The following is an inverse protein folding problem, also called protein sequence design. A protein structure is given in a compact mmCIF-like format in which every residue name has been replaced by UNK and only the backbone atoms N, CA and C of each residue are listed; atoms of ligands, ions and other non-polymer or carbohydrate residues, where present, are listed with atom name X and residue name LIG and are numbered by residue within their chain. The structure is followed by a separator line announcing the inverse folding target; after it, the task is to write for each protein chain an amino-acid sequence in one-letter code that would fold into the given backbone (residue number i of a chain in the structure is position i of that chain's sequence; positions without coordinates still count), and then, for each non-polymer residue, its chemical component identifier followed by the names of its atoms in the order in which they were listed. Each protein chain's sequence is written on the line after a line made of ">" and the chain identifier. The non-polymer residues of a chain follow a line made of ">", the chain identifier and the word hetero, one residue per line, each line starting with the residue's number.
data_IF_938515507372
#
_entry.id   IF_938515507372
#
_cell.length_a   1.000
_cell.length_b   1.000
_cell.length_c   1.000
_cell.angle_alpha   90.00
_cell.angle_beta   90.00
_cell.angle_gamma   90.00
#
_symmetry.space_group_name_H-M   'P 1'
#
loop_
_entity.id
_entity.type
_entity.pdbx_description
1 polymer ?
#
# COMPACT_ATOMS: atom_id res chain seq x y z
N UNK A 1 -30.62 71.90 30.49
CA UNK A 1 -30.38 70.94 32.07
C UNK A 1 -31.32 70.07 32.10
N UNK A 2 -30.86 68.84 31.32
CA UNK A 2 -31.04 67.23 31.57
C UNK A 2 -29.59 66.51 31.82
N UNK A 3 -29.76 66.05 33.01
CA UNK A 3 -28.73 64.73 33.26
C UNK A 3 -29.55 63.81 32.64
N UNK A 4 -28.62 63.27 31.94
CA UNK A 4 -28.54 61.42 30.72
C UNK A 4 -27.78 60.79 31.88
N UNK A 5 -28.50 59.66 32.53
CA UNK A 5 -27.77 58.59 33.24
C UNK A 5 -27.64 57.27 32.54
N UNK A 6 -25.99 57.25 32.38
CA UNK A 6 -25.41 56.16 31.75
C UNK A 6 -25.06 54.84 32.29
N UNK A 7 -26.51 53.74 32.64
CA UNK A 7 -26.34 52.90 32.83
C UNK A 7 -25.38 51.87 32.47
N UNK A 8 -24.51 51.68 33.21
CA UNK A 8 -23.40 50.96 32.93
C UNK A 8 -23.94 49.79 33.33
N UNK A 9 -24.47 48.71 31.98
CA UNK A 9 -24.54 47.20 32.19
C UNK A 9 -23.24 46.57 31.75
N UNK A 10 -22.50 46.16 32.89
CA UNK A 10 -21.53 45.55 33.09
C UNK A 10 -22.48 43.88 32.55
N UNK A 11 -22.05 43.47 31.50
CA UNK A 11 -22.19 42.18 30.62
C UNK A 11 -21.69 41.46 30.88
N UNK A 12 -21.04 40.77 32.62
CA UNK A 12 -20.43 39.87 32.88
C UNK A 12 -20.32 38.81 31.77
N UNK A 13 -19.44 38.67 30.65
CA UNK A 13 -19.51 37.42 30.01
C UNK A 13 -17.96 36.28 30.29
N UNK A 14 -19.32 35.65 31.34
CA UNK A 14 -18.73 34.34 31.58
C UNK A 14 -18.24 33.79 30.31
N UNK A 15 -16.89 33.80 30.19
CA UNK A 15 -16.19 33.28 28.79
C UNK A 15 -16.25 31.41 29.46
N UNK A 16 -17.26 30.75 29.52
CA UNK A 16 -16.83 29.71 29.09
C UNK A 16 -15.71 29.00 28.49
N UNK A 17 -14.82 28.92 29.60
CA UNK A 17 -13.79 27.87 29.32
C UNK A 17 -14.08 26.38 28.95
N UNK A 18 -14.76 26.42 27.76
CA UNK A 18 -14.67 25.27 26.84
C UNK A 18 -13.70 24.42 27.07
N UNK A 19 -13.49 23.88 27.42
CA UNK A 19 -12.38 22.57 28.14
C UNK A 19 -12.73 21.60 27.18
N UNK A 20 -11.64 22.13 26.01
CA UNK A 20 -11.52 20.68 24.54
C UNK A 20 -11.32 19.65 25.24
N UNK A 21 -11.96 19.09 25.69
CA UNK A 21 -12.35 17.49 25.87
C UNK A 21 -12.20 17.47 24.06
N UNK A 22 -11.77 16.70 23.67
CA UNK A 22 -11.42 16.34 22.15
C UNK A 22 -12.73 15.57 21.61
N UNK A 23 -13.78 16.30 21.02
CA UNK A 23 -15.19 15.52 20.55
C UNK A 23 -14.54 14.88 19.52
N UNK A 24 -14.14 13.38 19.45
CA UNK A 24 -14.10 12.55 17.77
C UNK A 24 -14.99 13.09 17.09
N UNK A 25 -14.81 13.47 15.85
CA UNK A 25 -15.09 13.68 14.76
C UNK A 25 -16.03 13.17 14.48
N UNK A 26 -17.23 12.59 14.28
CA UNK A 26 -17.84 11.65 13.76
C UNK A 26 -17.67 11.55 12.57
N UNK A 27 -17.73 9.83 12.17
CA UNK A 27 -17.46 9.56 11.13
C UNK A 27 -18.70 10.51 9.69
N UNK A 28 -17.79 10.30 8.73
CA UNK A 28 -19.00 10.53 7.87
C UNK A 28 -19.79 9.61 7.84
N UNK A 29 -21.16 9.95 7.00
CA UNK A 29 -21.97 8.71 7.33
C UNK A 29 -21.70 7.73 5.43
N UNK A 30 -21.71 6.54 6.47
CA UNK A 30 -21.63 5.13 5.56
C UNK A 30 -20.03 4.83 5.74
N UNK A 31 -19.53 5.10 6.84
CA UNK A 31 -17.61 4.79 6.98
C UNK A 31 -17.77 4.35 8.38
N UNK A 32 -17.41 2.82 8.51
CA UNK A 32 -16.94 2.47 9.47
C UNK A 32 -15.45 2.98 10.01
N UNK A 33 -15.55 2.65 11.38
CA UNK A 33 -14.42 2.98 12.24
C UNK A 33 -14.10 1.41 13.00
N UNK A 34 -12.96 1.81 12.54
CA UNK A 34 -11.99 0.59 13.10
C UNK A 34 -10.89 0.99 13.98
N UNK A 35 -11.62 0.79 15.43
CA UNK A 35 -10.79 1.29 16.67
C UNK A 35 -9.44 0.05 16.72
N UNK A 36 -8.43 0.85 16.93
CA UNK A 36 -7.48 0.61 17.20
C UNK A 36 -6.59 1.10 18.51
N UNK A 37 -6.41 -0.15 19.87
CA UNK A 37 -5.97 0.04 20.72
C UNK A 37 -4.52 0.20 20.42
N UNK A 38 -3.49 0.79 21.65
CA UNK A 38 -2.01 0.30 21.53
C UNK A 38 -1.43 -0.63 23.02
N UNK A 39 -2.58 -0.45 23.84
CA UNK A 39 -2.52 -1.76 24.20
C UNK A 39 -2.36 -3.36 23.97
N UNK A 40 -2.61 -3.16 23.10
CA UNK A 40 -2.46 -4.65 22.07
C UNK A 40 -2.90 -5.86 23.01
N UNK A 41 -4.02 -6.03 23.44
CA UNK A 41 -4.15 -7.55 23.70
C UNK A 41 -4.53 -8.31 22.38
N UNK A 42 -3.54 -9.39 22.73
CA UNK A 42 -3.37 -10.44 21.08
C UNK A 42 -4.84 -11.40 21.71
N UNK A 43 -5.93 -11.00 22.47
CA UNK A 43 -6.62 -11.56 22.69
C UNK A 43 -7.70 -11.88 21.63
N UNK A 44 -7.75 -11.48 20.63
CA UNK A 44 -8.94 -11.73 19.53
C UNK A 44 -7.92 -12.50 18.59
N UNK A 45 -8.40 -13.94 18.02
CA UNK A 45 -7.74 -14.92 17.09
C UNK A 45 -8.38 -14.34 15.85
N UNK A 46 -7.75 -14.39 15.17
CA UNK A 46 -7.56 -14.30 13.31
C UNK A 46 -8.29 -15.46 12.88
N UNK A 47 -9.59 -15.16 11.80
CA UNK A 47 -9.41 -16.43 11.03
C UNK A 47 -8.22 -16.96 10.37
N UNK A 48 -8.42 -18.16 10.48
CA UNK A 48 -7.15 -19.33 9.96
C UNK A 48 -6.83 -18.79 8.36
N UNK A 49 -5.71 -18.60 7.73
CA UNK A 49 -5.41 -18.64 6.48
C UNK A 49 -6.50 -19.26 5.73
N UNK A 50 -6.49 -20.31 5.86
CA UNK A 50 -7.28 -21.19 5.15
C UNK A 50 -8.78 -20.94 5.01
N UNK A 51 -9.44 -20.26 5.91
CA UNK A 51 -10.78 -19.55 5.44
C UNK A 51 -10.41 -18.31 5.14
N UNK A 52 -9.42 -17.47 5.05
CA UNK A 52 -9.70 -16.49 4.30
C UNK A 52 -8.69 -16.52 2.99
N UNK A 53 -8.39 -17.25 2.73
CA UNK A 53 -7.76 -17.36 1.21
C UNK A 53 -7.91 -18.84 0.60
N UNK A 54 -7.75 -18.80 -0.74
CA UNK A 54 -7.15 -20.33 -1.31
C UNK A 54 -5.90 -19.83 -1.88
N UNK A 55 -5.22 -20.58 -1.66
CA UNK A 55 -3.11 -20.50 -1.80
C UNK A 55 -3.18 -21.61 -2.84
N UNK A 56 -2.45 -20.73 -3.78
CA UNK A 56 -1.88 -22.10 -4.55
C UNK A 56 -0.22 -21.55 -4.76
N UNK A 57 0.22 -22.35 -5.11
CA UNK A 57 2.16 -22.40 -5.19
C UNK A 57 2.47 -22.68 -6.53
N UNK A 58 3.34 -22.02 -7.06
CA UNK A 58 3.67 -21.74 -8.52
C UNK A 58 5.66 -22.13 -8.15
N UNK A 59 6.24 -22.98 -8.88
CA UNK A 59 7.83 -22.93 -8.41
C UNK A 59 7.90 -22.19 -9.86
N UNK A 60 8.79 -21.50 -10.04
CA UNK A 60 9.37 -20.15 -10.80
C UNK A 60 10.38 -21.16 -11.16
N UNK A 61 10.46 -21.62 -12.95
CA UNK A 61 11.79 -22.26 -13.41
C UNK A 61 13.21 -21.44 -13.29
N UNK A 62 13.57 -22.32 -12.81
CA UNK A 62 15.37 -22.12 -13.20
C UNK A 62 15.90 -22.50 -14.16
N UNK A 63 15.68 -21.79 -15.36
CA UNK A 63 16.59 -22.52 -16.78
C UNK A 63 17.79 -21.89 -17.15
N UNK A 64 18.36 -20.92 -16.96
CA UNK A 64 19.10 -19.97 -17.36
C UNK A 64 19.52 -18.94 -17.55
N UNK A 65 20.57 -18.04 -17.71
CA UNK A 65 20.97 -16.55 -16.92
C UNK A 65 19.47 -15.82 -17.25
N UNK A 66 18.61 -16.08 -17.98
CA UNK A 66 17.58 -15.10 -18.46
C UNK A 66 16.64 -15.12 -17.47
N UNK A 67 16.06 -16.42 -17.14
CA UNK A 67 15.16 -16.99 -15.58
C UNK A 67 15.40 -16.38 -14.51
N UNK A 68 17.07 -16.08 -14.19
CA UNK A 68 17.22 -15.96 -12.80
C UNK A 68 16.49 -14.44 -12.27
N UNK A 69 15.67 -15.32 -11.11
CA UNK A 69 14.87 -13.98 -10.67
C UNK A 69 16.01 -13.65 -9.22
N UNK A 70 16.45 -11.82 -9.74
CA UNK A 70 16.72 -11.37 -7.97
C UNK A 70 15.97 -11.03 -6.93
N UNK A 71 16.13 -10.02 -6.12
CA UNK A 71 14.95 -9.38 -5.04
C UNK A 71 13.73 -8.82 -6.04
N UNK A 72 12.91 -9.23 -5.64
CA UNK A 72 11.40 -8.80 -5.91
C UNK A 72 10.54 -7.62 -5.39
N UNK A 73 10.46 -6.72 -6.00
CA UNK A 73 10.13 -5.42 -5.78
C UNK A 73 8.46 -5.82 -5.58
N UNK A 74 8.00 -5.62 -6.49
CA UNK A 74 5.85 -6.19 -6.96
C UNK A 74 5.94 -7.38 -7.47
N UNK A 75 4.89 -7.94 -7.52
CA UNK A 75 4.38 -9.02 -7.82
C UNK A 75 2.63 -8.69 -8.39
N UNK A 76 2.08 -8.75 -9.79
CA UNK A 76 1.16 -8.37 -10.39
C UNK A 76 0.96 -10.06 -11.47
N UNK A 77 -0.40 -10.23 -11.69
CA UNK A 77 -1.08 -11.28 -12.95
C UNK A 77 -1.99 -10.47 -13.78
N UNK A 78 -1.46 -11.13 -15.02
CA UNK A 78 -2.21 -10.59 -15.89
C UNK A 78 -2.94 -11.50 -17.31
N UNK A 79 -4.51 -12.22 -16.98
CA UNK A 79 -3.99 -13.58 -17.59
C UNK A 79 -3.72 -14.86 -16.70
N UNK A 80 -2.89 -14.89 -17.56
CA UNK A 80 -1.94 -16.88 -17.14
C UNK A 80 -0.80 -16.06 -16.94
N UNK A 81 -0.34 -14.73 -17.19
CA UNK A 81 1.14 -14.89 -16.79
C UNK A 81 1.38 -13.44 -15.57
N UNK A 82 2.03 -14.35 -14.32
CA UNK A 82 2.92 -13.52 -13.79
C UNK A 82 3.87 -12.28 -14.16
N UNK A 83 3.91 -11.29 -13.41
CA UNK A 83 4.77 -10.02 -14.04
C UNK A 83 5.96 -9.94 -12.69
N UNK A 84 6.74 -10.07 -12.53
CA UNK A 84 7.62 -9.81 -11.33
C UNK A 84 8.36 -8.69 -11.61
N UNK A 85 8.58 -7.42 -10.91
CA UNK A 85 9.61 -6.50 -10.80
C UNK A 85 10.52 -7.03 -10.07
N UNK A 86 11.77 -7.26 -10.83
CA UNK A 86 12.82 -8.08 -10.36
C UNK A 86 13.95 -6.95 -10.41
N UNK A 87 14.60 -5.96 -9.74
CA UNK A 87 15.60 -5.29 -9.71
C UNK A 87 15.03 -4.25 -10.87
N UNK A 88 16.12 -4.28 -11.96
CA UNK A 88 15.56 -3.25 -13.16
C UNK A 88 14.76 -3.84 -14.26
N UNK A 89 14.10 -5.05 -13.60
CA UNK A 89 13.82 -5.81 -14.90
C UNK A 89 12.35 -6.08 -14.55
N UNK A 90 11.78 -6.40 -15.68
CA UNK A 90 10.18 -7.03 -15.76
C UNK A 90 10.31 -8.46 -16.23
N UNK A 91 10.25 -9.44 -15.38
CA UNK A 91 10.49 -11.19 -15.58
C UNK A 91 8.69 -11.47 -15.58
N UNK A 92 8.82 -11.88 -16.34
CA UNK A 92 7.42 -12.79 -16.91
C UNK A 92 7.58 -14.49 -16.91
N UNK A 93 6.17 -15.21 -15.95
CA UNK A 93 6.45 -16.64 -15.84
C UNK A 93 5.12 -16.75 -15.87
N UNK A 94 4.52 -17.80 -16.96
CA UNK A 94 3.44 -18.48 -16.66
C UNK A 94 2.94 -18.98 -15.25
N UNK A 95 1.84 -18.45 -14.82
CA UNK A 95 1.38 -18.25 -13.35
C UNK A 95 0.75 -19.56 -13.39
N UNK A 96 0.53 -20.75 -14.03
CA UNK A 96 0.16 -22.24 -13.83
C UNK A 96 1.51 -23.11 -13.58
N UNK A 97 2.38 -22.94 -14.57
CA UNK A 97 3.38 -24.38 -14.71
C UNK A 97 5.04 -23.62 -13.74
N UNK A 98 4.64 -22.48 -13.73
CA UNK A 98 6.37 -21.26 -13.45
C UNK A 98 6.88 -21.54 -14.57
N UNK A 99 6.66 -21.45 -15.39
CA UNK A 99 8.06 -21.57 -17.16
C UNK A 99 8.16 -20.10 -16.66
N UNK A 100 9.22 -19.93 -17.03
CA UNK A 100 9.94 -18.72 -17.63
C UNK A 100 9.31 -18.45 -19.28
N UNK A 101 8.88 -17.00 -19.30
CA UNK A 101 7.89 -16.60 -20.63
C UNK A 101 9.46 -15.59 -21.11
N UNK A 102 9.64 -14.80 -20.60
CA UNK A 102 10.44 -13.28 -20.84
C UNK A 102 11.23 -12.41 -20.16
N UNK A 103 11.76 -12.06 -20.09
CA UNK A 103 12.36 -10.44 -19.55
C UNK A 103 12.16 -8.87 -19.98
N UNK A 104 11.85 -8.26 -20.16
CA UNK A 104 12.37 -6.75 -20.52
C UNK A 104 13.41 -6.34 -19.70
N UNK A 105 14.19 -5.87 -20.66
CA UNK A 105 15.65 -6.05 -19.25
C UNK A 105 16.24 -4.28 -20.53
N UNK A 106 15.82 -3.21 -20.29
CA UNK A 106 16.04 -1.92 -21.36
C UNK A 106 16.68 -0.84 -20.55
N UNK A 107 17.69 -1.30 -20.13
CA UNK A 107 18.50 -0.35 -19.26
C UNK A 107 19.45 0.13 -19.96
N UNK A 108 19.40 1.70 -19.80
CA UNK A 108 20.20 2.49 -20.83
C UNK A 108 19.80 4.01 -20.67
N UNK A 109 20.19 4.95 -22.14
CA UNK A 109 19.53 5.99 -22.07
C UNK A 109 19.37 6.38 -23.56
N UNK A 110 18.64 5.50 -24.24
CA UNK A 110 18.44 5.11 -25.73
C UNK A 110 17.11 5.12 -25.99
N UNK A 111 16.43 5.21 -27.25
CA UNK A 111 14.93 5.64 -27.02
C UNK A 111 14.38 4.15 -26.62
N UNK A 112 13.90 4.08 -26.04
CA UNK A 112 12.86 3.29 -25.11
C UNK A 112 13.66 2.44 -23.69
N UNK A 113 14.50 3.24 -23.62
CA UNK A 113 15.39 2.38 -22.40
C UNK A 113 15.15 3.37 -21.05
N UNK A 114 15.34 3.02 -20.16
CA UNK A 114 15.09 3.48 -18.74
C UNK A 114 16.34 3.33 -18.14
N UNK A 115 16.64 4.03 -16.99
CA UNK A 115 17.76 4.26 -16.00
C UNK A 115 17.56 3.34 -14.40
N UNK A 116 16.38 3.15 -13.90
CA UNK A 116 15.46 2.56 -12.84
C UNK A 116 14.45 2.39 -13.09
N UNK A 117 13.84 1.27 -12.20
CA UNK A 117 12.40 1.26 -11.72
C UNK A 117 11.58 1.70 -10.82
N UNK A 118 10.86 2.82 -10.40
CA UNK A 118 10.39 3.05 -9.23
C UNK A 118 8.64 2.26 -8.96
N UNK A 119 8.22 2.09 -10.01
CA UNK A 119 6.63 0.94 -9.71
C UNK A 119 6.38 0.42 -11.16
N UNK A 120 5.38 -0.52 -11.38
CA UNK A 120 4.80 -0.61 -12.77
C UNK A 120 3.00 -0.57 -12.70
N UNK A 121 2.73 -0.60 -13.47
CA UNK A 121 1.37 -0.82 -13.41
C UNK A 121 0.64 -1.66 -14.96
N UNK A 122 -0.06 -2.42 -15.17
CA UNK A 122 -0.70 -2.97 -16.27
C UNK A 122 -1.88 -3.22 -17.00
N UNK A 123 -1.81 -2.30 -17.93
CA UNK A 123 -3.12 -2.07 -18.76
C UNK A 123 -3.39 -3.22 -19.79
N UNK A 124 -3.94 -3.91 -19.00
CA UNK A 124 -5.10 -5.25 -19.62
C UNK A 124 -5.95 -4.93 -21.23
N UNK A 125 -6.19 -3.75 -20.62
CA UNK A 125 -7.15 -3.19 -22.03
C UNK A 125 -6.56 -3.47 -23.33
N UNK A 126 -4.84 -3.30 -23.23
CA UNK A 126 -3.92 -2.56 -24.22
C UNK A 126 -2.90 -3.73 -24.25
N UNK A 127 -3.02 -4.79 -23.42
CA UNK A 127 -1.94 -5.94 -23.13
C UNK A 127 -0.46 -4.94 -23.09
N UNK A 128 -0.41 -4.16 -22.12
CA UNK A 128 0.95 -3.30 -21.99
C UNK A 128 1.53 -3.30 -20.26
N UNK A 129 3.00 -3.34 -20.69
CA UNK A 129 3.44 -3.26 -19.05
C UNK A 129 3.68 -1.34 -19.40
N UNK A 130 3.05 -0.83 -17.94
CA UNK A 130 3.40 0.88 -17.96
C UNK A 130 4.32 0.95 -16.19
N UNK A 131 5.65 1.80 -16.76
CA UNK A 131 6.63 1.07 -16.02
C UNK A 131 6.71 3.27 -15.50
N UNK A 132 6.80 2.85 -14.24
CA UNK A 132 7.42 4.67 -13.38
C UNK A 132 8.60 4.35 -13.25
N UNK A 133 9.58 5.59 -13.63
CA UNK A 133 10.45 5.68 -13.18
C UNK A 133 11.45 6.96 -12.22
N UNK A 134 12.53 6.48 -11.47
CA UNK A 134 13.01 7.71 -10.38
C UNK A 134 13.43 8.89 -11.10
N UNK A 135 13.13 9.66 -12.51
CA UNK A 135 13.08 10.26 -13.41
C UNK A 135 12.03 11.10 -13.96
N UNK A 136 10.91 10.22 -12.90
CA UNK A 136 9.50 11.08 -13.43
C UNK A 136 8.98 10.86 -14.71
N UNK A 137 9.20 9.26 -14.98
CA UNK A 137 9.20 9.37 -16.38
C UNK A 137 7.75 7.95 -16.65
N UNK A 138 7.03 8.28 -17.64
CA UNK A 138 6.31 7.28 -17.44
C UNK A 138 6.71 6.00 -18.95
N UNK A 139 6.91 5.25 -18.86
CA UNK A 139 7.06 4.01 -20.16
C UNK A 139 6.08 3.05 -20.13
N UNK A 140 5.49 2.83 -21.09
CA UNK A 140 5.18 1.51 -22.27
C UNK A 140 5.33 0.77 -22.89
N UNK A 141 5.34 -0.59 -22.09
CA UNK A 141 6.11 -1.72 -23.70
C UNK A 141 4.68 -2.51 -23.63
N UNK A 142 4.96 -3.14 -24.93
CA UNK A 142 3.85 -4.43 -24.84
C UNK A 142 4.25 -5.22 -24.02
N UNK A 143 3.62 -6.44 -23.99
CA UNK A 143 3.87 -8.01 -23.29
C UNK A 143 5.00 -8.46 -23.78
N UNK A 144 5.46 -8.34 -25.02
CA UNK A 144 6.48 -8.73 -26.16
C UNK A 144 7.50 -8.28 -26.06
N UNK A 145 7.68 -7.65 -24.98
CA UNK A 145 8.75 -6.45 -24.41
C UNK A 145 9.39 -5.04 -26.04
N UNK A 146 8.48 -4.99 -26.98
CA UNK A 146 8.48 -3.99 -27.90
C UNK A 146 8.12 -2.65 -26.96
N UNK A 147 8.65 -1.76 -27.04
CA UNK A 147 8.61 -0.50 -26.58
C UNK A 147 7.56 0.50 -27.68
N UNK A 148 6.93 0.73 -26.83
CA UNK A 148 5.76 2.03 -27.37
C UNK A 148 5.62 3.36 -26.82
N UNK A 149 5.63 3.74 -25.73
CA UNK A 149 6.23 5.11 -25.74
C UNK A 149 6.71 5.17 -24.49
N UNK A 150 7.08 7.05 -24.12
CA UNK A 150 7.61 7.62 -22.97
C UNK A 150 7.18 8.97 -22.60
N UNK A 151 6.63 9.26 -21.90
CA UNK A 151 6.11 10.76 -21.51
C UNK A 151 6.87 11.31 -20.26
N UNK A 152 7.29 12.44 -20.04
CA UNK A 152 7.38 12.91 -18.85
C UNK A 152 5.87 13.43 -17.98
N UNK A 153 5.98 12.89 -16.67
CA UNK A 153 4.85 13.21 -15.65
C UNK A 153 5.22 14.68 -15.43
N UNK A 154 5.91 15.79 -15.84
CA UNK A 154 6.31 16.96 -15.17
C UNK A 154 6.39 17.13 -13.32
N UNK A 155 5.66 16.08 -12.88
CA UNK A 155 6.07 16.18 -11.61
C UNK A 155 6.58 15.23 -10.68
N UNK A 156 6.92 15.64 -9.37
CA UNK A 156 7.81 14.11 -8.82
C UNK A 156 6.26 13.13 -7.94
N UNK A 157 6.87 11.76 -8.43
CA UNK A 157 5.50 11.32 -7.48
C UNK A 157 6.58 9.91 -6.81
N UNK A 158 6.11 8.83 -6.07
CA UNK A 158 6.48 7.87 -5.36
C UNK A 158 5.83 6.71 -6.04
N UNK A 159 4.72 7.05 -6.20
CA UNK A 159 4.03 5.62 -6.75
C UNK A 159 2.77 6.05 -7.54
N UNK A 160 2.28 5.57 -8.30
CA UNK A 160 0.84 5.89 -9.40
C UNK A 160 0.32 4.04 -9.57
N UNK A 161 -1.08 4.61 -10.28
CA UNK A 161 -1.99 3.72 -10.58
C UNK A 161 -2.47 3.72 -11.84
N UNK A 162 -2.18 2.80 -12.93
CA UNK A 162 -3.35 3.00 -14.09
C UNK A 162 -4.96 2.93 -13.49
N UNK A 163 -5.96 3.66 -13.92
CA UNK A 163 -7.49 3.92 -14.17
C UNK A 163 -7.54 2.66 -15.25
N UNK A 164 -8.65 2.00 -15.22
CA UNK A 164 -9.06 1.41 -16.26
C UNK A 164 -9.53 1.98 -17.88
N UNK A 165 -10.05 3.42 -17.62
CA UNK A 165 -10.52 3.98 -18.46
C UNK A 165 -8.91 5.30 -19.23
N UNK A 166 -7.82 4.98 -18.64
CA UNK A 166 -6.39 5.21 -19.16
C UNK A 166 -5.76 6.76 -18.23
N UNK A 167 -6.50 6.78 -17.40
CA UNK A 167 -6.55 8.07 -16.12
C UNK A 167 -5.25 7.50 -15.45
N UNK A 168 -4.96 8.17 -14.56
CA UNK A 168 -3.88 7.67 -13.59
C UNK A 168 -3.93 8.28 -12.28
N UNK A 169 -3.57 7.70 -11.23
CA UNK A 169 -3.75 8.44 -9.71
C UNK A 169 -2.02 8.39 -9.45
N UNK A 170 -1.05 9.17 -9.02
CA UNK A 170 -0.24 9.69 -8.12
C UNK A 170 -0.42 10.01 -7.40
N UNK A 171 0.66 9.18 -6.34
CA UNK A 171 1.01 9.89 -5.13
C UNK A 171 2.36 10.22 -4.79
N UNK A 172 2.12 12.05 -4.41
CA UNK A 172 3.72 12.53 -4.32
C UNK A 172 3.52 13.21 -2.97
N UNK A 173 4.33 12.68 -1.99
CA UNK A 173 4.83 13.01 -0.55
C UNK A 173 5.89 14.05 -0.42
N UNK A 174 6.43 14.61 -1.95
CA UNK A 174 8.12 15.30 -1.73
C UNK A 174 7.43 16.72 -2.27
N UNK A 175 6.55 16.96 -2.78
CA UNK A 175 6.22 18.01 -3.36
C UNK A 175 5.71 19.30 -2.60
N UNK A 176 6.61 20.33 -2.49
CA UNK A 176 6.84 21.77 -1.12
C UNK A 176 5.66 22.34 -1.08
N UNK A 177 4.53 21.88 -2.39
CA UNK A 177 3.43 23.01 -2.53
C UNK A 177 2.16 22.47 -3.27
N UNK A 178 2.09 22.27 -4.48
CA UNK A 178 0.85 22.48 -4.75
C UNK A 178 0.69 20.93 -4.83
N UNK A 179 1.28 19.87 -5.19
CA UNK A 179 1.42 18.30 -5.73
C UNK A 179 1.39 17.32 -4.61
N UNK A 180 1.43 18.15 -3.28
CA UNK A 180 1.20 16.91 -2.03
C UNK A 180 0.18 16.49 -1.54
N UNK A 181 0.21 15.29 -1.72
CA UNK A 181 -0.90 13.95 -2.00
C UNK A 181 -1.41 12.90 -3.03
N UNK A 182 -2.14 12.84 -2.86
CA UNK A 182 -2.92 12.02 -4.11
C UNK A 182 -3.66 12.42 -5.30
N UNK A 183 -3.02 12.44 -6.12
CA UNK A 183 -3.61 13.51 -7.84
C UNK A 183 -4.05 12.40 -8.36
N UNK A 184 -5.60 13.04 -9.02
CA UNK A 184 -6.08 12.05 -10.63
C UNK A 184 -5.39 12.79 -11.71
N UNK A 185 -5.05 12.56 -12.70
CA UNK A 185 -4.89 12.91 -13.84
C UNK A 185 -5.81 11.91 -15.23
N UNK A 186 -5.37 12.68 -16.53
CA UNK A 186 -5.99 11.80 -17.25
C UNK A 186 -5.00 11.35 -18.54
N UNK A 187 -5.37 10.26 -18.88
CA UNK A 187 -4.00 9.69 -19.83
C UNK A 187 -2.72 10.16 -20.43
N UNK A 188 -2.62 11.84 -20.17
CA UNK A 188 -1.38 12.79 -21.04
C UNK A 188 -0.97 13.49 -19.52
N UNK A 189 -1.20 12.84 -18.47
CA UNK A 189 -0.64 13.45 -17.35
C UNK A 189 -1.23 14.92 -16.99
N UNK A 190 -2.33 15.72 -17.25
CA UNK A 190 -2.69 16.44 -16.88
C UNK A 190 -3.74 16.76 -15.59
N UNK A 191 -3.51 17.56 -14.82
CA UNK A 191 -4.49 17.21 -13.52
C UNK A 191 -5.67 17.43 -13.55
N UNK A 192 -6.83 16.71 -12.92
CA UNK A 192 -8.04 16.35 -13.16
C UNK A 192 -8.35 16.90 -11.56
N UNK A 193 -8.11 16.76 -11.03
CA UNK A 193 -8.23 17.00 -9.40
C UNK A 193 -7.05 16.51 -8.24
N UNK A 194 -7.47 17.33 -7.06
CA UNK A 194 -6.38 16.40 -5.87
C UNK A 194 -7.89 15.28 -5.24
N UNK A 195 -7.43 14.11 -5.28
CA UNK A 195 -8.24 13.12 -4.58
C UNK A 195 -7.89 13.27 -2.52
N UNK A 196 -6.58 13.49 -1.79
CA UNK A 196 -7.18 13.12 -0.66
C UNK A 196 -5.59 13.94 -0.42
N UNK A 197 -5.55 15.31 -0.32
CA UNK A 197 -4.24 15.92 0.25
C UNK A 197 -3.40 15.51 1.44
N UNK A 198 -2.25 15.99 1.32
CA UNK A 198 -0.97 15.55 2.57
C UNK A 198 -1.04 17.06 3.15
N UNK A 199 -1.18 17.23 3.92
CA UNK A 199 -1.29 18.50 5.05
C UNK A 199 0.50 18.69 5.40
N UNK A 200 0.86 17.87 5.52
CA UNK A 200 2.84 18.17 5.28
C UNK A 200 3.46 17.90 4.55
N UNK A 201 4.79 18.00 4.21
CA UNK A 201 6.02 17.91 3.91
C UNK A 201 6.52 16.92 4.33
N UNK A 202 7.01 15.90 4.13
CA UNK A 202 8.24 14.81 4.46
C UNK A 202 8.79 14.32 2.85
N UNK A 203 10.10 14.94 3.70
CA UNK A 203 11.24 14.22 2.44
C UNK A 203 10.91 12.88 3.16
N UNK A 204 10.43 11.94 4.25
CA UNK A 204 10.70 10.47 4.75
C UNK A 204 10.31 9.89 3.54
N UNK A 205 10.36 8.67 3.02
CA UNK A 205 9.53 8.09 1.96
C UNK A 205 8.51 6.98 3.38
N UNK A 206 7.23 7.74 3.15
CA UNK A 206 6.71 7.08 3.99
C UNK A 206 5.98 5.46 3.29
N UNK A 207 6.65 4.56 3.40
CA UNK A 207 6.99 3.46 3.09
C UNK A 207 5.58 2.79 3.29
N UNK A 208 5.60 2.09 1.74
CA UNK A 208 5.10 0.91 1.41
C UNK A 208 4.08 1.57 0.57
N UNK A 209 2.90 0.44 -0.48
CA UNK A 209 2.05 0.75 -0.83
C UNK A 209 0.78 1.16 -0.38
N UNK A 210 0.25 2.50 -0.55
CA UNK A 210 -0.47 2.76 -0.19
C UNK A 210 -1.61 3.04 -1.08
N UNK A 211 -1.35 2.19 -2.14
CA UNK A 211 -2.35 2.10 -3.42
C UNK A 211 -2.84 0.86 -3.57
N UNK A 212 -3.90 -0.08 -3.56
CA UNK A 212 -3.74 -1.24 -3.92
C UNK A 212 -5.03 -1.45 -5.36
N UNK A 213 -5.09 -2.13 -6.43
CA UNK A 213 -6.18 -2.58 -7.28
C UNK A 213 -6.85 -3.58 -6.64
N UNK A 214 -7.69 -3.17 -6.50
CA UNK A 214 -8.65 -4.20 -5.36
C UNK A 214 -9.92 -5.25 -6.68
N UNK A 215 -9.90 -5.19 -7.81
CA UNK A 215 -10.24 -5.57 -9.04
C UNK A 215 -10.12 -4.68 -9.87
N UNK A 216 -11.16 -4.29 -11.08
CA UNK A 216 -10.91 -4.01 -12.59
C UNK A 216 -11.53 -2.71 -12.53
N UNK A 217 -12.47 -2.68 -11.34
CA UNK A 217 -12.89 -1.63 -11.62
C UNK A 217 -12.56 -0.54 -10.50
N UNK A 218 -11.74 -0.72 -8.83
CA UNK A 218 -12.07 -0.30 -7.97
C UNK A 218 -10.22 -0.33 -7.51
N UNK A 219 -10.16 0.98 -6.75
CA UNK A 219 -8.76 1.35 -6.60
C UNK A 219 -9.35 1.64 -5.26
N UNK A 220 -8.19 0.80 -4.06
CA UNK A 220 -8.33 1.36 -2.79
C UNK A 220 -6.88 1.99 -2.72
N UNK A 221 -7.27 2.82 -1.60
CA UNK A 221 -6.45 4.29 -1.47
C UNK A 221 -6.14 4.27 0.36
N UNK A 222 -5.14 4.12 0.63
CA UNK A 222 -4.47 4.15 2.53
C UNK A 222 -4.85 5.51 2.13
N UNK A 223 -5.35 6.44 3.07
CA UNK A 223 -5.21 8.05 3.39
C UNK A 223 -3.76 8.31 4.26
N UNK A 224 -2.70 9.08 3.82
CA UNK A 224 -1.95 9.87 4.65
C UNK A 224 -2.01 10.50 5.58
N UNK A 225 -2.98 10.94 5.56
CA UNK A 225 -3.36 12.21 6.17
C UNK A 225 -3.87 12.07 8.16
N UNK A 226 -3.84 13.13 8.41
CA UNK A 226 -4.03 12.90 9.93
C UNK A 226 -5.33 12.43 9.84
N UNK A 227 -6.37 12.24 8.96
CA UNK A 227 -8.22 11.38 9.25
C UNK A 227 -7.84 10.21 9.70
N UNK A 228 -6.90 9.38 9.19
CA UNK A 228 -6.92 7.54 8.86
C UNK A 228 -7.84 7.28 8.15
N UNK A 229 -8.54 8.18 7.10
CA UNK A 229 -9.46 7.42 6.20
C UNK A 229 -8.67 6.38 5.18
N UNK A 230 -9.43 5.62 4.57
CA UNK A 230 -9.51 4.57 3.83
C UNK A 230 -10.66 4.87 2.11
N UNK A 231 -10.08 4.84 1.19
CA UNK A 231 -10.99 5.51 0.32
C UNK A 231 -10.73 4.17 -0.71
N UNK A 232 -12.38 4.06 -1.46
CA UNK A 232 -12.06 3.42 -3.05
C UNK A 232 -12.16 4.23 -3.99
N UNK A 233 -11.14 4.57 -5.13
CA UNK A 233 -11.59 5.45 -5.95
C UNK A 233 -12.23 4.65 -7.26
N UNK A 234 -13.52 4.89 -7.73
CA UNK A 234 -14.32 4.23 -8.92
C UNK A 234 -14.47 5.46 -9.73
N UNK A 235 -13.73 5.14 -10.96
CA UNK A 235 -13.62 6.10 -12.13
C UNK A 235 -13.14 7.55 -11.49
N UNK A 236 -13.82 8.53 -11.87
CA UNK A 236 -13.78 10.17 -10.77
C UNK A 236 -14.14 10.04 -9.68
N UNK A 237 -14.41 8.85 -9.03
CA UNK A 237 -14.93 9.10 -7.52
C UNK A 237 -14.23 8.51 -6.68
N UNK A 238 -13.96 9.29 -5.17
CA UNK A 238 -13.45 9.04 -4.29
C UNK A 238 -14.22 8.86 -3.29
N UNK A 239 -14.76 7.83 -2.47
CA UNK A 239 -15.75 7.26 -1.67
C UNK A 239 -15.23 7.02 -0.57
N UNK A 240 -15.10 7.41 0.47
CA UNK A 240 -14.63 6.95 1.98
C UNK A 240 -15.18 5.83 2.32
N UNK A 241 -14.43 4.71 2.58
CA UNK A 241 -14.91 3.42 3.57
C UNK A 241 -14.78 3.23 4.65
N UNK A 242 -13.79 3.70 5.43
CA UNK A 242 -13.36 3.08 6.76
C UNK A 242 -12.57 4.24 7.31
N UNK A 243 -11.97 4.79 8.62
CA UNK A 243 -11.61 4.88 9.22
C UNK A 243 -10.54 4.56 10.83
N UNK A 244 -9.82 4.48 10.44
CA UNK A 244 -8.39 4.15 11.74
C UNK A 244 -8.73 5.32 12.72
N UNK A 245 -9.75 4.64 13.69
CA UNK A 245 -9.24 5.36 15.21
C UNK A 245 -8.55 4.93 16.07
N UNK A 246 -7.31 5.79 16.91
CA UNK A 246 -6.30 5.24 17.85
C UNK A 246 -7.23 5.71 19.17
N UNK A 247 -7.41 4.59 20.14
CA UNK A 247 -7.84 5.27 21.00
C UNK A 247 -6.43 5.16 21.84
N UNK A 248 -6.48 6.27 22.83
CA UNK A 248 -4.80 6.41 23.76
C UNK A 248 -3.67 7.12 23.22
N UNK A 249 -3.77 7.01 21.85
CA UNK A 249 -2.67 7.62 21.33
C UNK A 249 -3.17 8.72 20.99
N UNK A 250 -2.49 10.05 21.79
CA UNK A 250 -2.42 11.13 21.63
C UNK A 250 -2.46 11.38 20.13
N UNK A 251 -3.15 12.08 20.06
CA UNK A 251 -3.66 13.34 18.47
C UNK A 251 -2.40 12.68 17.48
N UNK A 252 -3.00 12.25 16.64
CA UNK A 252 -1.50 12.72 15.75
C UNK A 252 -0.53 13.85 15.09
N UNK A 253 0.13 13.89 15.85
CA UNK A 253 0.71 14.84 15.96
C UNK A 253 2.19 15.19 15.41
N UNK A 254 2.37 15.74 14.22
CA UNK A 254 3.42 16.62 13.72
C UNK A 254 4.55 16.44 14.43
N UNK A 255 5.52 15.34 14.60
CA UNK A 255 7.06 15.77 15.18
C UNK A 255 7.99 16.56 14.44
N UNK A 256 8.93 17.70 14.65
CA UNK A 256 9.69 18.32 13.57
C UNK A 256 10.81 17.52 14.06
N UNK A 257 11.34 16.54 13.34
CA UNK A 257 12.66 16.09 13.15
C UNK A 257 14.05 16.76 13.04
N UNK A 258 13.92 17.83 11.84
CA UNK A 258 14.87 18.87 11.40
C UNK A 258 14.22 20.40 10.81
N UNK A 259 14.78 21.41 10.87
CA UNK A 259 13.93 22.55 10.25
C UNK A 259 13.52 22.05 8.84
N UNK A 260 12.02 22.53 9.00
CA UNK A 260 11.39 22.42 8.13
C UNK A 260 10.60 21.33 7.36
N UNK A 261 11.08 19.96 8.21
CA UNK A 261 10.82 18.84 8.02
C UNK A 261 10.37 18.45 9.20
N UNK A 262 8.89 18.07 8.90
CA UNK A 262 7.45 17.13 10.00
C UNK A 262 7.49 15.87 9.29
N UNK A 263 7.43 14.79 10.66
CA UNK A 263 7.00 13.36 10.22
C UNK A 263 5.42 13.09 11.30
N UNK A 264 4.57 12.28 11.08
CA UNK A 264 3.66 11.97 12.11
C UNK A 264 4.84 11.08 13.06
N UNK A 265 4.24 11.31 14.06
CA UNK A 265 4.51 10.46 15.32
C UNK A 265 3.81 8.77 15.13
N UNK A 266 2.67 8.40 14.38
CA UNK A 266 2.65 7.02 13.42
C UNK A 266 2.19 7.08 11.72
N UNK A 267 2.37 6.45 11.44
CA UNK A 267 2.69 6.29 10.05
C UNK A 267 1.80 4.85 9.76
N UNK A 268 0.81 4.82 8.75
CA UNK A 268 0.49 3.66 8.49
C UNK A 268 1.45 2.57 7.12
N UNK A 269 1.51 1.49 6.81
CA UNK A 269 2.28 1.16 5.79
C UNK A 269 1.71 -0.63 5.73
N UNK A 270 1.84 -0.68 4.40
CA UNK A 270 1.67 -2.34 3.68
C UNK A 270 0.07 -2.43 3.74
N UNK A 271 -0.42 -1.77 3.31
CA UNK A 271 -1.97 -1.63 3.11
C UNK A 271 -2.53 -2.76 2.14
N UNK A 272 -3.34 -3.52 2.50
CA UNK A 272 -4.11 -4.40 1.81
C UNK A 272 -5.25 -4.63 2.45
N UNK A 273 -6.31 -4.89 1.25
CA UNK A 273 -7.93 -4.93 1.37
C UNK A 273 -8.69 -6.23 0.40
N UNK A 274 -8.98 -6.85 1.28
CA UNK A 274 -9.99 -8.11 0.17
C UNK A 274 -11.86 -7.55 0.74
N UNK A 275 -12.56 -8.82 -0.20
CA UNK A 275 -13.84 -8.49 0.54
C UNK A 275 -13.99 -8.51 2.57
N UNK A 276 -13.33 -9.63 2.61
CA UNK A 276 -13.73 -9.80 3.77
C UNK A 276 -12.44 -9.06 5.03
N UNK A 277 -11.20 -9.25 4.68
CA UNK A 277 -10.65 -7.97 5.52
C UNK A 277 -9.86 -7.17 4.81
N UNK A 278 -9.47 -6.23 6.27
CA UNK A 278 -8.44 -5.21 5.47
C UNK A 278 -7.78 -5.09 6.65
N UNK A 279 -6.56 -4.97 6.33
CA UNK A 279 -4.82 -5.05 7.62
C UNK A 279 -3.99 -3.54 6.59
N UNK A 280 -3.23 -3.67 7.77
CA UNK A 280 -2.19 -2.63 7.56
C UNK A 280 -1.34 -2.72 8.84
N UNK A 281 -0.23 -2.00 8.55
CA UNK A 281 0.64 -1.83 9.26
C UNK A 281 0.86 -0.35 10.12
N UNK A 282 0.76 -0.11 11.30
CA UNK A 282 1.01 0.98 12.47
C UNK A 282 2.48 0.82 13.08
N UNK A 283 3.13 1.63 12.90
CA UNK A 283 4.58 1.99 13.34
C UNK A 283 4.61 3.25 13.65
N UNK A 284 4.95 3.90 14.86
CA UNK A 284 5.72 5.24 15.58
C UNK A 284 7.19 5.41 15.19
N UNK A 285 7.05 6.75 14.91
CA UNK A 285 8.08 6.70 14.27
C UNK A 285 9.81 7.03 14.96
N UNK A 286 9.50 7.46 16.39
CA UNK A 286 10.30 7.35 17.61
C UNK A 286 10.43 5.79 17.63
N UNK A 287 10.31 4.71 17.38
CA UNK A 287 10.51 3.76 17.78
C UNK A 287 9.64 2.69 16.90
N UNK A 288 10.63 2.68 15.88
CA UNK A 288 10.89 1.12 14.72
C UNK A 288 10.34 -0.36 15.42
N UNK A 289 10.96 -0.26 16.68
CA UNK A 289 10.68 -2.01 17.20
C UNK A 289 8.90 -1.95 17.38
N UNK A 290 7.99 -1.15 17.46
CA UNK A 290 6.71 -1.10 17.48
C UNK A 290 5.90 -1.00 16.32
N UNK A 291 6.48 -1.63 15.28
CA UNK A 291 5.28 -2.14 14.02
C UNK A 291 4.19 -3.26 15.33
N UNK A 292 2.72 -2.77 14.62
CA UNK A 292 2.07 -3.88 15.02
C UNK A 292 1.14 -3.92 13.67
N UNK A 293 0.29 -4.55 13.18
CA UNK A 293 -0.17 -5.22 12.17
C UNK A 293 -1.75 -5.16 12.48
N UNK A 294 -2.32 -3.91 12.03
CA UNK A 294 -3.87 -4.27 12.44
C UNK A 294 -4.42 -4.92 11.31
N UNK A 295 -5.45 -5.93 11.66
CA UNK A 295 -6.55 -6.90 10.70
C UNK A 295 -7.70 -6.65 11.09
N UNK A 296 -8.41 -6.17 10.32
CA UNK A 296 -10.12 -6.05 10.80
C UNK A 296 -10.49 -7.06 9.21
N UNK A 297 -11.42 -7.52 10.47
CA UNK A 297 -12.87 -8.90 9.54
C UNK A 297 -13.68 -8.02 9.47
N UNK A 298 -14.12 -7.64 8.25
CA UNK A 298 -15.26 -6.84 7.71
C UNK A 298 -16.88 -7.98 7.77
N UNK A 299 -16.36 -8.94 7.96
CA UNK A 299 -17.73 -10.03 8.37
C UNK A 299 -18.26 -9.41 9.82
N UNK A 300 -17.14 -9.78 10.93
CA UNK A 300 -17.25 -9.81 12.44
C UNK A 300 -17.37 -8.92 12.80
N UNK A 301 -16.36 -7.77 12.08
CA UNK A 301 -16.58 -6.36 12.82
C UNK A 301 -15.52 -6.56 13.73
N UNK A 302 -14.44 -7.45 13.74
CA UNK A 302 -13.80 -7.49 14.47
C UNK A 302 -11.96 -6.99 14.57
N UNK A 303 -11.15 -6.34 15.25
CA UNK A 303 -10.18 -5.95 14.84
C UNK A 303 -9.43 -7.07 15.89
N UNK A 304 -7.75 -7.37 14.95
CA UNK A 304 -6.54 -8.41 15.84
C UNK A 304 -5.91 -7.36 15.59
N UNK A 305 -4.84 -7.64 16.39
CA UNK A 305 -3.09 -7.26 16.57
C UNK A 305 -2.52 -8.02 16.69
N UNK A 306 -1.24 -7.71 15.53
CA UNK A 306 -0.18 -9.08 15.08
C UNK A 306 0.73 -8.07 15.67
N UNK A 307 1.72 -8.47 16.71
CA UNK A 307 2.92 -7.97 17.22
C UNK A 307 4.30 -8.51 16.29
N UNK A 308 4.80 -8.07 15.63
CA UNK A 308 6.33 -8.80 15.12
C UNK A 308 7.00 -9.15 15.61
N UNK A 309 6.99 -8.61 16.84
CA UNK A 309 7.91 -9.53 17.77
C UNK A 309 7.45 -10.21 19.25
N UNK A 310 6.29 -10.56 19.57
CA UNK A 310 5.82 -11.46 19.81
C UNK A 310 5.12 -13.07 18.98
N UNK A 311 6.59 -13.89 18.89
CA UNK A 311 6.67 -15.59 18.47
C UNK A 311 6.22 -15.80 19.62
N UNK A 312 4.41 -15.87 19.49
CA UNK A 312 4.59 -17.71 20.23
C UNK A 312 5.02 -18.83 19.76
N UNK A 313 5.43 -19.69 20.35
CA UNK A 313 6.26 -20.72 20.00
C UNK A 313 5.28 -21.66 19.83
N UNK A 314 4.27 -21.80 20.48
CA UNK A 314 2.66 -22.65 20.35
C UNK A 314 1.85 -22.62 19.43
N UNK A 315 2.15 -21.43 18.72
CA UNK A 315 1.57 -21.09 17.02
C UNK A 315 2.34 -21.29 16.20
N UNK A 316 1.02 -22.38 14.90
CA UNK A 316 1.35 -22.48 14.04
C UNK A 316 1.43 -21.27 12.94
N UNK A 317 2.42 -20.56 12.86
CA UNK A 317 2.45 -19.45 11.78
C UNK A 317 2.01 -19.30 10.81
N UNK A 318 1.71 -20.40 10.37
CA UNK A 318 1.04 -20.73 8.45
C UNK A 318 -0.01 -20.17 8.46
N UNK A 319 -0.46 -20.40 9.79
CA UNK A 319 -2.18 -20.63 9.64
C UNK A 319 -2.41 -19.57 10.53
N UNK A 320 -2.05 -18.81 11.12
CA UNK A 320 -2.54 -17.81 11.92
C UNK A 320 -2.06 -16.25 11.57
N UNK A 321 -0.58 -16.09 11.05
CA UNK A 321 0.03 -15.14 10.43
C UNK A 321 -0.32 -14.66 8.99
N UNK A 322 -0.73 -13.91 8.82
CA UNK A 322 -1.33 -13.20 7.45
C UNK A 322 0.15 -12.57 6.99
N UNK A 323 0.83 -13.14 6.21
CA UNK A 323 2.36 -12.73 5.69
C UNK A 323 2.64 -11.32 4.71
N UNK A 324 3.87 -11.00 5.20
CA UNK A 324 4.18 -9.98 4.24
C UNK A 324 4.31 -10.17 2.55
N UNK A 325 2.92 -9.19 2.08
CA UNK A 325 2.69 -9.57 0.59
C UNK A 325 4.27 -9.01 0.06
N UNK A 326 4.76 -9.64 -1.03
CA UNK A 326 5.29 -8.70 -1.76
C UNK A 326 4.59 -8.34 -2.83
N UNK A 327 3.69 -8.80 -3.54
CA UNK A 327 2.54 -8.22 -4.51
C UNK A 327 0.82 -8.27 -4.01
N UNK A 328 0.74 -7.40 -4.92
CA UNK A 328 -1.05 -6.80 -4.37
C UNK A 328 -1.90 -6.35 -5.75
N UNK A 329 -2.55 -7.25 -6.05
CA UNK A 329 -3.19 -6.90 -7.75
C UNK A 329 -4.50 -7.35 -7.54
N UNK A 330 -5.69 -6.86 -7.62
CA UNK A 330 -6.96 -7.68 -7.95
C UNK A 330 -7.28 -8.70 -7.14
N UNK A 331 -7.32 -8.49 -5.50
CA UNK A 331 -7.46 -9.57 -5.22
C UNK A 331 -7.03 -10.66 -4.66
N UNK A 332 -5.38 -10.48 -5.23
CA UNK A 332 -4.96 -11.69 -5.35
C UNK A 332 -3.18 -10.90 -4.21
N UNK A 333 -3.12 -11.88 -3.55
CA UNK A 333 -1.70 -11.67 -2.50
C UNK A 333 -0.75 -12.17 -2.93
N UNK A 334 0.76 -11.71 -3.14
CA UNK A 334 2.01 -12.51 -3.25
C UNK A 334 2.54 -12.44 -2.43
N UNK A 335 3.39 -13.77 -2.26
CA UNK A 335 4.25 -13.97 -1.03
C UNK A 335 5.34 -14.58 -1.83
N UNK A 336 6.88 -14.63 -1.89
CA UNK A 336 8.14 -15.00 -2.14
C UNK A 336 8.56 -15.90 -1.34
N UNK A 337 8.72 -17.52 -1.62
CA UNK A 337 9.10 -17.78 -0.57
C UNK A 337 11.05 -18.33 -1.47
N UNK A 338 11.45 -17.90 -0.49
CA UNK A 338 12.87 -18.04 -1.15
C UNK A 338 13.74 -19.13 -0.61
N UNK A 339 14.55 -19.70 -0.83
CA UNK A 339 15.29 -21.02 0.23
C UNK A 339 15.97 -20.78 1.14
N UNK A 340 16.50 -19.06 1.17
CA UNK A 340 16.96 -18.70 2.52
C UNK A 340 15.74 -18.53 3.33
N UNK A 341 14.79 -18.45 3.24
CA UNK A 341 13.32 -18.63 4.22
C UNK A 341 13.12 -19.90 4.66
N UNK A 342 13.24 -20.66 3.58
CA UNK A 342 12.61 -22.09 3.55
C UNK A 342 13.42 -23.16 4.36
N UNK A 343 14.51 -22.72 4.16
CA UNK A 343 16.10 -23.59 5.08
C UNK A 343 16.08 -23.49 6.23
N UNK A 344 15.22 -23.05 6.98
CA UNK A 344 15.65 -22.86 8.71
C UNK A 344 14.01 -23.52 9.01
N UNK A 345 13.17 -24.05 8.44
CA UNK A 345 11.80 -24.56 8.39
C UNK A 345 11.88 -26.17 8.03
N UNK A 346 11.80 -27.01 8.89
CA UNK A 346 12.14 -27.94 8.79
C UNK A 346 11.21 -28.87 7.75
N UNK A 347 9.80 -28.44 8.74
CA UNK A 347 8.32 -28.73 7.70
C UNK A 347 8.31 -27.87 6.15
N UNK A 348 8.65 -26.55 5.82
CA UNK A 348 8.59 -26.16 4.84
C UNK A 348 10.34 -26.85 3.87
N UNK A 349 10.89 -27.49 4.32
CA UNK A 349 12.82 -27.86 3.60
C UNK A 349 11.33 -29.70 3.39
N UNK A 350 10.60 -30.05 4.13
CA UNK A 350 10.37 -31.42 3.96
C UNK A 350 9.57 -31.15 2.34
N UNK A 351 8.62 -30.36 2.67
CA UNK A 351 7.48 -29.91 1.20
C UNK A 351 8.13 -29.53 0.10
N UNK A 352 9.48 -28.61 -0.07
CA UNK A 352 10.05 -28.69 -0.80
C UNK A 352 11.63 -29.07 -1.03
N UNK A 353 11.72 -30.27 -1.24
CA UNK A 353 13.37 -30.73 -1.16
C UNK A 353 14.14 -30.57 -2.05
N UNK A 354 13.86 -30.36 -3.24
CA UNK A 354 14.61 -29.83 -4.59
C UNK A 354 15.14 -28.41 -4.75
N UNK A 355 14.06 -27.69 -3.70
CA UNK A 355 14.86 -26.28 -3.83
C UNK A 355 15.95 -26.26 -3.01
N UNK A 356 16.65 -25.41 -3.90
CA UNK A 356 18.37 -25.08 -3.66
C UNK A 356 18.37 -23.59 -3.62
N UNK A 357 19.87 -22.89 -3.35
CA UNK A 357 20.01 -21.54 -2.56
C UNK A 357 20.21 -21.42 -4.55
N UNK A 358 20.40 -21.82 -5.60
CA UNK A 358 20.28 -21.34 -6.87
C UNK A 358 18.59 -21.39 -7.26
N UNK A 359 17.62 -22.00 -6.69
CA UNK A 359 16.39 -21.84 -7.55
C UNK A 359 16.17 -20.66 -7.36
N UNK A 360 14.96 -20.53 -8.14
CA UNK A 360 14.12 -19.45 -8.18
C UNK A 360 12.85 -19.74 -7.40
N UNK A 361 12.36 -18.68 -6.64
CA UNK A 361 11.63 -18.51 -5.63
C UNK A 361 10.77 -18.95 -5.90
N UNK A 362 9.65 -19.80 -4.75
CA UNK A 362 8.06 -20.17 -5.06
C UNK A 362 7.34 -18.87 -4.78
N UNK A 363 5.84 -18.73 -6.29
CA UNK A 363 5.22 -17.64 -5.39
C UNK A 363 4.18 -18.32 -5.04
N UNK A 364 3.52 -18.11 -3.85
CA UNK A 364 2.31 -18.20 -3.37
C UNK A 364 1.59 -17.06 -3.54
N UNK A 365 0.24 -17.56 -4.11
CA UNK A 365 -0.55 -16.77 -4.38
C UNK A 365 -1.71 -17.10 -3.81
N UNK A 366 -2.24 -16.13 -2.74
CA UNK A 366 -3.44 -16.19 -2.04
C UNK A 366 -4.52 -15.23 -2.69
N UNK A 367 -5.41 -16.30 -2.76
CA UNK A 367 -6.69 -15.74 -3.37
C UNK A 367 -7.99 -15.55 -2.47
N UNK A 368 -8.35 -14.13 -2.23
CA UNK A 368 -9.77 -14.29 -1.18
C UNK A 368 -11.06 -14.80 -1.24
N UNK A 369 -11.14 -15.21 -0.18
CA UNK A 369 -12.62 -16.18 -0.24
C UNK A 369 -13.94 -15.00 -0.26
#
# INVERSE_FOLDING_TARGET
>A
MKRVLFVLLCILSLSAFDSCSGKKKEAPSGVTDINVSLDFDDSTPLPSISELFDIREVQLETGGLESIVGQISDIRQMGDTLFLWSSTNIMMFDANDGRFIRKIERVGRGRGEYISIKGFDLDEGRHQIVLGTWGNEIFRYNTDGSFVSKADVGFGFSQFALLPDGDFIFFSPFDSGEYCGFWLTDGDFNFKRQLVPLNYHTNAYMGGDCMIHLNDSVLGIMGLDDTGMFYHVIGDSLIPVCRMVVDDLGKFELEEISSGMFVPTYYRSQFFESDRLLAFNVQSYSDYQSMVRVCYDKKNATTTYLHHMNRREDVDWEDVRIPGFTGRYKGRFYQELTYGYIKYDEKMKSRYPNLTEESNPIIRIFISK
#
